data_IF_030039587101
#
_entry.id   IF_030039587101
#
_cell.length_a   1.000
_cell.length_b   1.000
_cell.length_c   1.000
_cell.angle_alpha   90.00
_cell.angle_beta   90.00
_cell.angle_gamma   90.00
#
_symmetry.space_group_name_H-M   'P 1'
#
loop_
_entity.id
_entity.type
_entity.pdbx_description
1 polymer ?
#
# COMPACT_ATOMS: atom_id res chain seq x y z
N UNK A 1 -14.68 5.23 -0.98
CA UNK A 1 -15.92 4.71 -0.28
C UNK A 1 -15.46 3.24 0.02
N UNK A 2 -14.67 2.86 -0.38
CA UNK A 2 -14.19 1.38 0.13
C UNK A 2 -12.94 1.35 0.79
N UNK A 3 -12.60 2.07 1.22
CA UNK A 3 -11.47 2.29 2.93
C UNK A 3 -12.35 2.57 4.15
N UNK A 4 -13.74 3.00 3.67
CA UNK A 4 -14.61 3.18 4.47
C UNK A 4 -15.39 2.06 4.91
N UNK A 5 -16.08 1.42 4.01
CA UNK A 5 -17.27 0.20 3.80
C UNK A 5 -17.68 0.29 2.63
N UNK A 6 -18.45 -1.06 2.43
CA UNK A 6 -18.72 -1.44 1.19
C UNK A 6 -20.46 -1.66 1.14
N UNK A 7 -20.85 -1.32 0.39
CA UNK A 7 -22.70 -1.25 0.26
C UNK A 7 -22.94 -2.44 -1.11
N UNK A 8 -23.09 -3.97 -0.55
CA UNK A 8 -23.39 -4.68 -1.70
C UNK A 8 -24.31 -4.61 -1.99
N UNK A 9 -24.88 -3.59 -3.04
CA UNK A 9 -26.54 -3.28 -3.37
C UNK A 9 -26.57 -4.58 -4.50
N UNK A 10 -25.53 -4.99 -5.10
CA UNK A 10 -26.13 -5.85 -5.73
C UNK A 10 -26.79 -7.36 -5.24
N UNK A 11 -26.35 -7.30 -4.04
CA UNK A 11 -26.40 -9.15 -3.57
C UNK A 11 -28.32 -8.52 -2.68
N UNK A 12 -28.28 -7.22 -2.33
CA UNK A 12 -30.23 -6.54 -1.97
C UNK A 12 -30.53 -6.72 -2.80
N UNK A 13 -29.97 -6.48 -4.04
CA UNK A 13 -31.35 -5.92 -5.41
C UNK A 13 -31.78 -7.87 -5.39
N UNK A 14 -30.95 -8.91 -5.39
CA UNK A 14 -30.91 -10.55 -5.92
C UNK A 14 -32.01 -10.88 -4.74
N UNK A 15 -31.97 -10.31 -3.59
CA UNK A 15 -32.17 -10.71 -2.07
C UNK A 15 -33.82 -10.76 -2.13
N UNK A 16 -34.43 -9.05 -2.38
CA UNK A 16 -35.54 -8.21 -3.04
C UNK A 16 -35.88 -9.05 -4.17
N UNK A 17 -35.74 -9.53 -5.19
CA UNK A 17 -36.37 -10.12 -6.27
C UNK A 17 -36.82 -11.92 -5.35
N UNK A 18 -35.70 -12.42 -4.59
CA UNK A 18 -36.40 -13.88 -4.29
C UNK A 18 -37.15 -13.63 -3.15
N UNK A 19 -37.51 -12.37 -2.39
CA UNK A 19 -38.45 -12.01 -1.49
C UNK A 19 -37.80 -12.35 -0.16
N UNK A 20 -36.64 -12.15 0.28
CA UNK A 20 -35.90 -12.38 1.63
C UNK A 20 -36.02 -11.16 2.41
N UNK A 21 -36.73 -11.76 3.79
CA UNK A 21 -36.96 -10.52 4.78
C UNK A 21 -35.66 -9.93 5.12
N UNK A 22 -34.53 -10.32 4.82
CA UNK A 22 -33.50 -9.34 5.48
C UNK A 22 -33.28 -8.38 4.30
N UNK A 23 -34.24 -7.87 3.02
CA UNK A 23 -34.11 -6.86 2.65
C UNK A 23 -34.21 -5.58 3.26
N UNK A 24 -35.51 -5.98 4.21
CA UNK A 24 -35.66 -4.20 4.92
C UNK A 24 -34.78 -3.96 5.99
N UNK A 25 -33.53 -4.99 6.40
CA UNK A 25 -32.52 -4.04 6.97
C UNK A 25 -31.55 -4.13 6.21
N UNK A 26 -30.96 -2.59 6.03
CA UNK A 26 -29.97 -2.45 4.77
C UNK A 26 -28.37 -2.52 5.51
N UNK A 27 -28.79 -2.64 6.72
CA UNK A 27 -27.19 -2.98 7.67
C UNK A 27 -26.54 -4.73 7.12
N UNK A 28 -27.37 -5.47 6.90
CA UNK A 28 -27.38 -6.47 6.33
C UNK A 28 -26.28 -6.81 5.16
N UNK A 29 -26.30 -5.40 3.88
CA UNK A 29 -25.51 -4.85 3.14
C UNK A 29 -24.07 -4.45 3.07
N UNK A 30 -24.02 -3.69 3.98
CA UNK A 30 -23.22 -3.10 4.37
C UNK A 30 -21.87 -3.83 5.16
N UNK A 31 -20.28 -3.93 4.66
CA UNK A 31 -19.61 -4.28 4.73
C UNK A 31 -18.65 -3.59 5.76
N UNK A 32 -17.94 -3.64 6.58
CA UNK A 32 -17.11 -2.41 7.09
C UNK A 32 -15.94 -2.69 6.49
N UNK A 33 -15.11 -1.59 6.45
CA UNK A 33 -14.15 -1.40 5.81
C UNK A 33 -12.77 -1.12 6.99
N UNK A 34 -11.19 -0.86 6.68
CA UNK A 34 -10.22 -1.17 7.68
C UNK A 34 -10.34 0.33 8.35
N UNK A 35 -10.91 1.41 7.62
CA UNK A 35 -11.20 2.48 8.98
C UNK A 35 -12.22 1.97 9.85
N UNK A 36 -13.24 1.96 9.41
CA UNK A 36 -14.39 1.71 10.27
C UNK A 36 -13.58 0.67 11.31
N UNK A 37 -13.19 -0.63 11.21
CA UNK A 37 -12.67 -1.49 12.19
C UNK A 37 -11.76 -0.59 13.15
N UNK A 38 -10.63 0.48 12.45
CA UNK A 38 -10.06 1.25 13.14
C UNK A 38 -10.61 2.39 14.01
N UNK A 39 -11.90 2.44 13.55
CA UNK A 39 -12.36 3.79 14.41
C UNK A 39 -13.79 3.05 15.70
N UNK A 40 -13.90 1.90 15.60
CA UNK A 40 -14.35 0.72 16.31
C UNK A 40 -13.64 0.29 17.39
N UNK A 41 -12.41 0.08 17.26
CA UNK A 41 -11.74 -0.36 17.68
C UNK A 41 -11.46 -0.12 19.35
N UNK A 42 -11.41 -0.73 20.61
CA UNK A 42 -11.61 -0.91 22.04
C UNK A 42 -10.26 -0.63 22.23
N UNK A 43 -8.95 -0.21 21.76
CA UNK A 43 -7.41 0.11 21.61
C UNK A 43 -6.89 1.00 20.64
N UNK A 44 -6.22 1.93 20.81
CA UNK A 44 -5.23 2.60 19.85
C UNK A 44 -4.70 1.57 19.24
N UNK A 45 -5.08 1.71 17.84
CA UNK A 45 -4.29 0.68 16.32
C UNK A 45 -3.78 1.69 15.59
N UNK A 46 -3.11 0.38 14.93
CA UNK A 46 -2.22 1.38 13.44
C UNK A 46 -3.14 0.94 12.27
N UNK A 47 -3.69 2.30 11.24
CA UNK A 47 -4.01 1.89 10.19
C UNK A 47 -3.12 2.53 9.42
N UNK A 48 -3.06 1.24 8.48
CA UNK A 48 -1.89 1.50 7.33
C UNK A 48 -2.71 1.65 6.18
N UNK A 49 -2.87 3.02 5.16
CA UNK A 49 -3.40 3.18 4.03
C UNK A 49 -1.90 2.88 3.20
N UNK A 50 -1.90 1.86 2.20
CA UNK A 50 -0.97 2.18 1.22
C UNK A 50 -1.20 2.03 0.04
N UNK A 51 -0.25 3.08 -0.76
CA UNK A 51 -0.19 2.89 -2.00
C UNK A 51 -1.31 4.44 -2.48
N UNK A 52 -1.29 5.41 -1.49
CA UNK A 52 -2.47 6.52 -1.46
C UNK A 52 -2.71 7.28 -3.08
N UNK A 53 -1.35 7.21 -3.64
CA UNK A 53 -1.28 7.78 -5.02
C UNK A 53 -1.85 6.96 -6.42
N UNK A 54 -2.44 5.41 -5.50
CA UNK A 54 -3.22 4.85 -6.61
C UNK A 54 -4.54 4.92 -6.74
N UNK A 55 -5.19 5.58 -5.50
CA UNK A 55 -6.16 5.77 -5.25
C UNK A 55 -7.02 7.04 -6.70
N UNK A 56 -8.05 7.24 -6.28
CA UNK A 56 -9.09 8.52 -7.50
C UNK A 56 -8.54 9.53 -6.98
N UNK A 57 -8.05 10.70 -7.60
CA UNK A 57 -8.00 11.68 -7.59
C UNK A 57 -8.41 12.12 -6.17
N UNK A 58 -10.28 12.01 -6.28
CA UNK A 58 -10.68 12.90 -5.50
C UNK A 58 -10.23 12.10 -3.79
N UNK A 59 -10.01 11.23 -3.25
CA UNK A 59 -10.16 10.08 -2.65
C UNK A 59 -9.02 10.56 -1.16
N UNK A 60 -8.26 11.29 -1.62
CA UNK A 60 -7.21 12.12 -0.69
C UNK A 60 -8.18 13.23 0.26
N UNK A 61 -8.56 13.91 -0.41
CA UNK A 61 -9.15 15.19 -0.64
C UNK A 61 -10.74 14.32 0.86
N UNK A 62 -11.28 13.56 0.16
CA UNK A 62 -12.28 12.57 0.84
C UNK A 62 -12.24 12.36 2.42
N UNK A 63 -10.89 11.75 2.57
CA UNK A 63 -10.41 11.02 3.97
C UNK A 63 -10.00 11.94 4.79
N UNK A 64 -9.47 13.59 4.14
CA UNK A 64 -9.23 14.50 4.95
C UNK A 64 -10.42 15.13 6.13
N UNK A 65 -11.36 15.11 5.85
CA UNK A 65 -12.85 15.05 6.79
C UNK A 65 -12.70 14.29 7.73
N UNK A 66 -12.69 13.38 7.39
CA UNK A 66 -13.00 11.71 8.36
C UNK A 66 -11.84 11.55 9.27
N UNK A 67 -10.22 12.19 8.46
CA UNK A 67 -9.24 12.31 9.36
C UNK A 67 -8.91 13.24 10.12
N UNK A 68 -9.34 14.26 10.21
CA UNK A 68 -9.77 15.44 10.89
C UNK A 68 -10.77 15.32 11.63
N UNK A 69 -11.62 14.91 12.05
CA UNK A 69 -12.93 15.14 12.91
C UNK A 69 -12.82 13.18 13.51
N UNK A 70 -11.91 12.13 12.87
CA UNK A 70 -12.12 11.36 13.36
C UNK A 70 -13.56 10.70 12.83
N UNK A 71 -14.29 10.75 12.13
CA UNK A 71 -15.96 10.52 12.15
C UNK A 71 -16.23 10.54 11.14
N UNK A 72 -16.94 9.89 10.11
CA UNK A 72 -17.86 9.55 9.59
C UNK A 72 -19.20 8.95 9.36
N UNK A 73 -19.77 9.04 8.20
CA UNK A 73 -20.79 8.82 8.30
C UNK A 73 -21.47 7.65 7.31
N UNK A 74 -22.00 6.87 7.55
CA UNK A 74 -22.81 5.47 6.65
C UNK A 74 -24.46 6.50 5.37
N UNK A 75 -24.17 6.20 4.58
CA UNK A 75 -25.00 6.93 3.56
C UNK A 75 -26.21 6.27 3.75
N UNK A 76 -26.29 4.97 3.55
CA UNK A 76 -27.22 4.44 3.61
C UNK A 76 -28.25 4.24 4.50
N UNK A 77 -27.54 4.04 5.59
CA UNK A 77 -28.10 4.04 7.14
C UNK A 77 -28.67 4.86 7.83
N UNK A 78 -27.75 6.22 7.35
CA UNK A 78 -27.78 7.30 7.97
C UNK A 78 -26.82 7.28 9.81
N UNK A 79 -25.76 5.85 10.19
CA UNK A 79 -25.41 6.03 11.58
C UNK A 79 -24.05 6.63 11.04
N UNK A 80 -23.58 7.44 12.18
CA UNK A 80 -22.37 8.04 12.35
C UNK A 80 -21.41 7.03 13.11
N UNK A 81 -20.27 6.89 12.59
CA UNK A 81 -18.75 5.94 13.01
C UNK A 81 -18.14 6.88 13.71
N UNK A 82 -18.38 7.25 14.78
CA UNK A 82 -17.44 8.10 15.47
C UNK A 82 -15.91 6.63 16.22
N UNK A 83 -14.53 7.14 15.75
CA UNK A 83 -13.27 6.41 16.72
C UNK A 83 -13.43 6.81 17.97
N UNK A 84 -14.16 5.59 18.56
CA UNK A 84 -13.71 5.31 20.01
C UNK A 84 -11.85 5.49 20.38
N UNK A 85 -11.33 5.25 20.05
CA UNK A 85 -9.47 5.64 20.30
C UNK A 85 -8.63 6.38 18.91
N UNK A 86 -8.33 7.24 18.51
CA UNK A 86 -7.77 7.54 17.61
C UNK A 86 -6.55 6.91 17.19
N UNK A 87 -6.44 6.23 15.93
CA UNK A 87 -5.59 5.60 15.32
C UNK A 87 -4.45 6.29 14.83
N UNK A 88 -3.23 5.30 15.10
CA UNK A 88 -2.41 5.92 14.35
C UNK A 88 -2.39 5.55 13.02
N UNK A 89 -2.02 6.85 12.20
CA UNK A 89 -2.62 6.58 10.33
C UNK A 89 -0.86 6.42 9.74
N UNK A 90 -1.18 5.45 8.94
CA UNK A 90 0.36 5.43 8.25
C UNK A 90 0.14 5.62 6.80
N UNK A 91 0.62 6.08 6.26
CA UNK A 91 0.55 6.28 4.52
C UNK A 91 1.60 6.24 3.91
N UNK A 92 1.10 5.36 2.62
CA UNK A 92 2.71 5.36 2.13
C UNK A 92 2.11 5.83 0.56
N UNK A 93 3.14 6.08 0.27
CA UNK A 93 3.38 7.08 -1.67
C UNK A 93 4.36 6.38 -2.41
N UNK A 94 4.40 5.88 -3.59
CA UNK A 94 5.39 5.90 -4.45
C UNK A 94 5.47 7.59 -5.22
N UNK A 95 4.68 7.97 -4.94
CA UNK A 95 4.75 9.50 -6.13
C UNK A 95 4.21 9.86 -7.57
N UNK A 96 3.64 8.69 -7.64
CA UNK A 96 3.40 8.59 -9.13
C UNK A 96 2.39 9.33 -9.45
N UNK A 97 1.09 10.03 -8.41
CA UNK A 97 0.52 10.80 -9.02
C UNK A 97 0.45 12.10 -7.32
N UNK A 98 0.56 13.33 -7.91
CA UNK A 98 0.73 14.43 -6.76
C UNK A 98 -0.39 14.11 -6.12
N UNK A 99 -0.07 14.67 -4.77
CA UNK A 99 -1.20 14.31 -3.92
C UNK A 99 -1.30 15.59 -3.42
N UNK A 100 -2.49 16.52 -3.15
CA UNK A 100 -3.27 17.55 -2.44
C UNK A 100 -2.33 18.27 -1.45
N UNK A 101 -2.32 19.32 -1.56
CA UNK A 101 -2.17 20.35 -0.69
C UNK A 101 -1.68 20.28 0.72
N UNK A 102 -3.18 20.46 0.68
CA UNK A 102 -4.05 20.52 1.54
C UNK A 102 -4.26 19.10 2.43
N UNK A 103 -3.81 17.81 1.73
CA UNK A 103 -3.40 16.45 2.35
C UNK A 103 -2.22 16.73 3.09
N UNK A 104 -1.12 16.87 2.52
CA UNK A 104 0.79 17.24 2.65
C UNK A 104 0.74 17.81 4.12
N UNK A 105 -0.13 18.89 4.12
CA UNK A 105 -0.09 20.14 5.19
C UNK A 105 -0.44 19.41 6.39
N UNK A 106 -0.61 17.94 6.66
CA UNK A 106 -1.45 17.59 7.75
C UNK A 106 -0.66 15.89 8.01
N UNK A 107 0.23 15.83 7.08
CA UNK A 107 1.24 14.97 7.58
C UNK A 107 2.45 15.32 8.25
N UNK A 108 3.36 14.91 8.65
CA UNK A 108 4.61 14.18 8.79
C UNK A 108 4.98 13.23 7.84
N UNK A 109 6.31 13.79 7.45
CA UNK A 109 7.22 13.18 6.03
C UNK A 109 8.11 12.57 6.69
N UNK A 110 8.28 11.47 6.11
CA UNK A 110 9.69 10.71 6.25
C UNK A 110 9.48 10.08 4.12
N UNK A 111 10.59 10.37 4.01
CA UNK A 111 11.46 9.99 2.90
C UNK A 111 12.19 8.68 3.00
N UNK A 112 11.39 7.91 2.20
CA UNK A 112 12.52 6.17 2.05
C UNK A 112 12.96 6.58 0.53
N UNK A 113 14.78 6.98 0.78
CA UNK A 113 15.25 7.28 -0.42
C UNK A 113 15.81 5.47 -0.60
N UNK A 114 15.54 5.83 -2.15
CA UNK A 114 17.02 4.44 -3.13
C UNK A 114 17.92 4.12 -2.35
N UNK A 115 18.29 3.05 -1.52
CA UNK A 115 19.41 2.27 -1.25
C UNK A 115 20.28 2.71 -1.75
N UNK A 116 21.66 3.23 -1.08
CA UNK A 116 22.69 3.20 -1.85
C UNK A 116 23.42 2.04 -1.94
N UNK A 117 24.83 1.80 -2.12
CA UNK A 117 25.68 0.95 -3.09
C UNK A 117 25.98 0.18 -1.84
N UNK A 118 25.98 0.35 -0.80
CA UNK A 118 26.76 0.20 0.71
C UNK A 118 25.50 -0.42 1.24
N UNK A 119 24.41 0.25 1.06
CA UNK A 119 22.83 -0.17 1.79
C UNK A 119 22.54 -1.30 1.05
N UNK A 120 22.88 -1.32 -0.45
CA UNK A 120 22.13 -2.49 -1.67
C UNK A 120 23.03 -4.05 -1.14
N UNK A 121 24.57 -3.94 -0.84
CA UNK A 121 25.19 -4.90 -1.11
C UNK A 121 24.54 -5.78 0.67
N UNK A 122 24.43 -4.72 1.81
CA UNK A 122 23.79 -5.59 2.98
C UNK A 122 22.28 -6.28 2.65
N UNK A 123 22.06 -5.75 1.72
CA UNK A 123 20.27 -6.35 1.88
C UNK A 123 20.65 -7.39 0.57
N UNK A 124 21.24 -7.40 -0.06
CA UNK A 124 21.57 -8.86 -1.04
C UNK A 124 22.28 -10.08 0.01
N UNK A 125 23.26 -9.09 0.98
CA UNK A 125 23.61 -10.47 1.96
C UNK A 125 22.83 -11.07 2.77
N UNK A 126 21.92 -10.26 3.51
CA UNK A 126 20.30 -10.59 4.44
C UNK A 126 19.86 -12.28 3.15
N UNK A 127 19.48 -11.36 2.29
CA UNK A 127 18.85 -12.04 1.20
C UNK A 127 19.92 -13.54 0.70
N UNK A 128 20.73 -13.54 0.41
CA UNK A 128 21.73 -13.90 -0.16
C UNK A 128 22.71 -14.53 0.95
N UNK A 129 23.22 -15.05 1.57
CA UNK A 129 23.82 -15.09 2.70
C UNK A 129 25.43 -15.93 2.13
N UNK A 130 25.22 -16.83 1.23
CA UNK A 130 26.06 -17.70 0.56
C UNK A 130 26.61 -16.88 -1.01
N UNK A 131 26.44 -15.93 -1.08
CA UNK A 131 26.54 -15.38 -2.72
C UNK A 131 28.14 -14.94 -2.40
N UNK A 132 28.78 -15.45 -3.64
CA UNK A 132 30.08 -15.21 -4.22
C UNK A 132 30.24 -13.12 -4.46
N UNK A 133 30.78 -12.35 -3.24
CA UNK A 133 30.63 -10.98 -2.99
C UNK A 133 31.55 -10.53 -4.34
N UNK A 134 31.91 -11.50 -5.20
CA UNK A 134 33.07 -10.33 -6.47
C UNK A 134 31.46 -10.39 -8.00
N UNK A 135 30.63 -11.53 -7.66
CA UNK A 135 29.61 -11.42 -8.33
C UNK A 135 28.44 -10.43 -7.93
N UNK A 136 28.17 -10.20 -6.70
CA UNK A 136 26.95 -8.88 -6.31
C UNK A 136 27.89 -7.59 -6.57
N UNK A 137 29.20 -7.58 -6.23
CA UNK A 137 29.74 -6.34 -6.53
C UNK A 137 29.84 -6.18 -8.28
N UNK A 138 29.73 -6.99 -9.15
CA UNK A 138 29.61 -6.45 -10.70
C UNK A 138 28.21 -6.10 -10.73
N UNK A 139 27.64 -6.99 -10.05
CA UNK A 139 25.84 -6.81 -10.67
C UNK A 139 25.85 -5.49 -10.15
N UNK A 140 25.98 -5.04 -8.80
CA UNK A 140 25.64 -3.94 -8.10
C UNK A 140 26.38 -2.75 -8.84
N UNK A 141 27.35 -3.02 -9.64
CA UNK A 141 27.87 -1.82 -10.43
C UNK A 141 27.09 -2.06 -11.34
N UNK A 142 27.05 -2.78 -12.39
CA UNK A 142 26.10 -2.52 -13.91
C UNK A 142 24.88 -2.13 -13.07
N UNK A 143 24.27 -2.39 -12.54
CA UNK A 143 22.64 -2.12 -11.81
C UNK A 143 22.47 -0.73 -11.83
N UNK A 144 23.58 0.31 -10.90
CA UNK A 144 23.40 1.59 -10.35
C UNK A 144 23.88 2.43 -12.00
N UNK A 145 24.60 1.53 -13.16
CA UNK A 145 25.02 2.44 -14.06
C UNK A 145 23.55 2.68 -14.77
N UNK A 146 22.89 1.34 -14.66
CA UNK A 146 21.44 1.46 -15.61
C UNK A 146 20.57 2.57 -14.59
N UNK A 147 20.56 2.56 -13.50
CA UNK A 147 19.58 3.62 -12.82
C UNK A 147 19.54 5.01 -13.18
N UNK A 148 21.73 5.41 -13.70
CA UNK A 148 21.86 6.07 -13.77
C UNK A 148 21.74 6.75 -15.81
N UNK A 149 20.99 5.97 -16.68
CA UNK A 149 20.89 5.85 -17.55
C UNK A 149 19.91 7.10 -17.84
N UNK A 150 20.06 8.40 -18.48
CA UNK A 150 18.54 9.68 -18.61
C UNK A 150 17.53 8.55 -19.18
N UNK A 151 16.23 9.12 -18.86
CA UNK A 151 15.34 8.53 -20.05
C UNK A 151 14.16 7.58 -19.55
N UNK A 152 15.11 6.56 -19.20
CA UNK A 152 14.36 5.09 -18.42
C UNK A 152 13.01 5.41 -17.62
N UNK A 153 12.16 5.36 -18.33
CA UNK A 153 10.64 5.23 -17.70
C UNK A 153 10.27 4.37 -16.63
N UNK A 154 11.18 3.69 -15.96
CA UNK A 154 10.96 2.93 -14.75
C UNK A 154 12.47 2.74 -14.63
N UNK A 155 13.52 3.00 -13.09
CA UNK A 155 14.01 3.10 -12.83
C UNK A 155 13.90 1.53 -12.00
N UNK A 156 15.09 0.31 -12.30
CA UNK A 156 14.74 -0.80 -11.69
C UNK A 156 14.61 -0.55 -9.81
N UNK A 157 14.23 -1.49 -9.35
CA UNK A 157 14.04 -1.32 -7.74
C UNK A 157 14.80 -2.59 -6.98
N UNK A 158 14.62 -2.46 -5.62
CA UNK A 158 15.37 -2.97 -5.00
C UNK A 158 15.35 -4.39 -5.31
N UNK A 159 13.83 -4.45 -5.37
CA UNK A 159 13.20 -6.29 -5.84
C UNK A 159 14.19 -6.75 -7.48
N UNK A 160 13.75 -5.52 -8.36
CA UNK A 160 14.81 -6.13 -9.44
C UNK A 160 16.10 -6.27 -9.65
N UNK A 161 17.54 -5.99 -8.62
CA UNK A 161 18.50 -6.49 -8.86
C UNK A 161 18.25 -7.79 -7.14
N UNK A 162 17.49 -7.98 -6.57
CA UNK A 162 17.48 -9.23 -6.28
C UNK A 162 17.18 -10.78 -6.86
N UNK A 163 16.01 -10.30 -7.60
CA UNK A 163 15.71 -11.37 -8.47
C UNK A 163 16.39 -11.51 -9.76
N UNK A 164 17.20 -10.56 -10.07
CA UNK A 164 18.45 -10.31 -11.23
C UNK A 164 19.15 -11.46 -10.88
N UNK A 165 20.18 -11.12 -9.31
CA UNK A 165 20.78 -11.96 -8.84
C UNK A 165 20.41 -13.35 -8.49
N UNK A 166 19.36 -13.79 -7.95
CA UNK A 166 18.59 -15.16 -8.11
C UNK A 166 19.08 -15.58 -9.64
N UNK A 167 18.52 -15.31 -10.82
CA UNK A 167 18.33 -15.79 -11.94
C UNK A 167 19.93 -15.81 -12.08
N UNK A 168 21.20 -14.95 -11.80
CA UNK A 168 22.40 -15.34 -12.07
C UNK A 168 22.88 -16.30 -11.61
N UNK A 169 22.85 -16.65 -10.18
CA UNK A 169 23.04 -17.65 -9.17
C UNK A 169 22.95 -18.83 -10.11
N UNK A 170 21.33 -19.07 -10.55
CA UNK A 170 21.00 -20.39 -11.45
C UNK A 170 21.93 -20.98 -12.60
N UNK A 171 22.22 -19.59 -13.35
CA UNK A 171 23.05 -20.00 -14.93
C UNK A 171 24.48 -19.96 -14.05
N UNK A 172 24.78 -19.85 -13.08
CA UNK A 172 26.42 -19.63 -12.62
C UNK A 172 26.17 -21.06 -11.92
N UNK A 173 25.46 -22.17 -11.39
CA UNK A 173 25.39 -22.87 -11.31
C UNK A 173 25.58 -24.26 -12.28
N UNK A 174 24.57 -23.52 -13.37
CA UNK A 174 24.44 -24.63 -14.25
C UNK A 174 25.50 -24.53 -15.35
N UNK A 175 26.63 -23.46 -14.91
CA UNK A 175 27.85 -23.56 -16.05
C UNK A 175 28.78 -24.33 -14.81
N UNK A 176 28.54 -24.68 -14.12
CA UNK A 176 29.90 -25.07 -12.76
C UNK A 176 29.43 -27.01 -13.33
N UNK A 177 28.08 -27.34 -13.74
CA UNK A 177 28.04 -28.79 -13.78
C UNK A 177 28.10 -29.36 -15.17
N UNK A 178 28.44 -28.68 -16.03
CA UNK A 178 28.52 -29.31 -17.72
C UNK A 178 29.77 -28.79 -17.92
#
# INVERSE_FOLDING_TARGET
>A
QQGLYEYDAVSRLRDSQLGEDKVHDIGNYIKKGKMWEAFDADEQVVLLIDEIDKADIEFPNDLLVELDQMEFSVYETGEQVIAKHRPIIIITSNNEKELPDAFLRRCFFHYINFPDKKTMQAIVDVHYPDIQHKLVKAALDVFFQLREIPGLKKKPSTSDVLDWLKLLLVFYFQAEDG
#
